data_IF_481468395720
#
_entry.id   IF_481468395720
#
_cell.length_a   1.000
_cell.length_b   1.000
_cell.length_c   1.000
_cell.angle_alpha   90.00
_cell.angle_beta   90.00
_cell.angle_gamma   90.00
#
_symmetry.space_group_name_H-M   'P 1'
#
loop_
_entity.id
_entity.type
_entity.pdbx_description
1 polymer ?
#
# COMPACT_ATOMS: atom_id res chain seq x y z
N UNK A 1 -21.01 -2.77 -13.76
CA UNK A 1 -21.50 -2.42 -12.42
C UNK A 1 -22.51 -1.64 -11.91
N UNK A 2 -22.79 -1.91 -10.80
CA UNK A 2 -24.29 -0.46 -9.97
C UNK A 2 -23.67 -0.40 -8.88
N UNK A 3 -23.37 1.09 -8.37
CA UNK A 3 -22.78 1.34 -7.31
C UNK A 3 -23.38 3.41 -6.46
N UNK A 4 -23.76 3.03 -5.42
CA UNK A 4 -23.91 4.20 -4.79
C UNK A 4 -22.55 5.12 -5.15
N UNK A 5 -22.53 6.63 -5.51
CA UNK A 5 -21.62 7.88 -5.50
C UNK A 5 -20.84 7.50 -4.36
N UNK A 6 -21.30 7.62 -3.29
CA UNK A 6 -20.35 7.92 -1.47
C UNK A 6 -19.77 6.88 -1.79
N UNK A 7 -20.02 5.46 -1.89
CA UNK A 7 -18.95 4.10 -1.75
C UNK A 7 -18.07 3.99 -2.53
N UNK A 8 -18.11 4.14 -4.23
CA UNK A 8 -17.14 4.30 -5.02
C UNK A 8 -16.16 5.47 -4.58
N UNK A 9 -16.66 6.62 -4.34
CA UNK A 9 -15.81 8.01 -4.48
C UNK A 9 -14.81 7.88 -3.14
N UNK A 10 -15.56 7.08 -1.97
CA UNK A 10 -14.72 6.74 -0.53
C UNK A 10 -13.82 5.79 -1.08
N UNK A 11 -13.78 4.99 -1.99
CA UNK A 11 -12.61 3.95 -2.15
C UNK A 11 -11.91 4.48 -3.39
N UNK A 12 -12.23 5.88 -4.03
CA UNK A 12 -11.53 6.12 -5.06
C UNK A 12 -10.51 7.21 -4.20
N UNK A 13 -11.42 8.03 -3.28
CA UNK A 13 -10.51 8.56 -2.16
C UNK A 13 -9.25 8.01 -1.77
N UNK A 14 -8.99 6.78 -1.01
CA UNK A 14 -8.27 5.62 -0.24
C UNK A 14 -7.23 5.72 -1.82
N UNK A 15 -7.10 5.15 -3.07
CA UNK A 15 -6.57 4.59 -3.77
C UNK A 15 -5.88 5.58 -4.82
N UNK A 16 -6.37 6.96 -4.96
CA UNK A 16 -5.91 8.07 -6.06
C UNK A 16 -4.36 7.80 -5.50
N UNK A 17 -4.24 8.19 -4.35
CA UNK A 17 -2.58 8.76 -3.63
C UNK A 17 -1.69 7.56 -4.40
N UNK A 18 -2.49 6.83 -4.54
CA UNK A 18 -1.07 5.12 -5.27
C UNK A 18 -1.59 5.35 -6.49
N UNK A 19 -2.33 6.04 -7.45
CA UNK A 19 -2.38 5.86 -8.74
C UNK A 19 -1.39 7.01 -9.62
N UNK A 20 -0.52 6.51 -10.51
CA UNK A 20 0.47 7.16 -10.88
C UNK A 20 0.62 7.36 -12.35
N UNK A 21 0.68 8.10 -13.07
CA UNK A 21 0.86 8.18 -14.35
C UNK A 21 2.03 7.20 -14.78
N UNK A 22 2.63 6.13 -14.88
CA UNK A 22 3.09 5.72 -15.31
C UNK A 22 3.82 5.67 -17.06
N UNK A 23 4.60 5.22 -17.54
CA UNK A 23 5.10 5.49 -19.10
C UNK A 23 5.12 3.83 -19.36
N UNK A 24 5.96 2.76 -18.47
CA UNK A 24 6.31 1.69 -19.01
C UNK A 24 5.16 0.74 -18.31
N UNK A 25 4.55 1.04 -17.49
CA UNK A 25 3.07 0.58 -17.00
C UNK A 25 2.02 1.08 -17.04
N UNK A 26 1.42 1.71 -18.25
CA UNK A 26 -0.04 2.77 -18.51
C UNK A 26 -0.74 2.48 -17.70
N UNK A 27 -1.81 1.19 -17.29
CA UNK A 27 -2.39 0.50 -17.10
C UNK A 27 -2.51 0.92 -15.45
N UNK A 28 -1.82 1.02 -14.84
CA UNK A 28 -1.17 2.00 -13.12
C UNK A 28 -1.72 3.06 -13.33
N UNK A 29 -2.05 3.91 -14.55
CA UNK A 29 -2.67 5.08 -14.40
C UNK A 29 -4.28 4.87 -14.19
N UNK A 30 -4.77 4.15 -13.72
CA UNK A 30 -5.99 3.71 -13.57
C UNK A 30 -6.21 2.76 -12.06
N UNK A 31 -7.49 2.83 -11.58
CA UNK A 31 -7.75 1.58 -10.56
C UNK A 31 -8.63 0.35 -11.26
N UNK A 32 -7.89 -0.83 -10.66
CA UNK A 32 -8.18 -2.16 -11.84
C UNK A 32 -9.52 -2.75 -10.89
N UNK A 33 -10.68 -2.99 -11.36
CA UNK A 33 -11.87 -3.67 -10.89
C UNK A 33 -12.06 -4.69 -11.06
N UNK A 34 -11.98 -5.51 -10.21
CA UNK A 34 -11.40 -7.32 -10.39
C UNK A 34 -12.73 -7.94 -8.84
N UNK A 35 -12.82 -8.94 -9.53
CA UNK A 35 -13.61 -9.75 -8.05
C UNK A 35 -14.27 -9.36 -6.81
N UNK A 36 -15.49 -8.43 -7.31
CA UNK A 36 -15.25 -7.62 -5.47
C UNK A 36 -14.17 -6.42 -5.42
N UNK A 37 -13.18 -6.32 -5.75
CA UNK A 37 -12.07 -5.23 -5.69
C UNK A 37 -12.00 -4.43 -6.12
N UNK A 38 -11.68 -2.85 -5.91
CA UNK A 38 -10.99 -1.85 -6.46
C UNK A 38 -8.98 -2.15 -6.21
N UNK A 39 -8.75 -1.90 -6.72
CA UNK A 39 -6.98 -2.18 -6.63
C UNK A 39 -6.26 -1.28 -7.63
N UNK A 40 -5.34 -0.61 -6.97
CA UNK A 40 -4.42 0.15 -7.33
C UNK A 40 -3.25 -0.32 -7.07
N UNK A 41 -2.14 0.30 -7.94
CA UNK A 41 -0.50 -0.10 -7.52
C UNK A 41 0.66 0.99 -8.33
N UNK A 42 1.46 1.39 -7.84
CA UNK A 42 2.45 1.99 -8.34
C UNK A 42 3.71 1.46 -8.70
N UNK A 43 3.68 0.16 -8.40
CA UNK A 43 4.77 -0.85 -8.93
C UNK A 43 5.38 -1.21 -7.50
N UNK A 44 5.62 -0.60 -6.65
CA UNK A 44 6.00 -0.09 -5.32
C UNK A 44 5.11 -0.37 -4.56
N UNK A 45 4.12 -0.01 -3.64
CA UNK A 45 2.62 -0.42 -3.37
C UNK A 45 1.41 -0.59 -4.20
N UNK A 46 1.11 -1.88 -3.68
CA UNK A 46 -0.51 -2.07 -4.37
C UNK A 46 -1.62 -2.16 -3.27
N UNK A 47 -2.36 -1.38 -3.47
CA UNK A 47 -3.43 -1.72 -2.75
C UNK A 47 -4.93 -2.24 -2.63
N UNK A 48 -5.92 -2.85 -2.31
CA UNK A 48 -6.88 -3.59 -3.00
C UNK A 48 -7.87 -3.24 -1.56
N UNK A 49 -8.94 -2.78 -1.89
CA UNK A 49 -10.55 -3.03 -1.26
C UNK A 49 -11.53 -3.12 -1.55
N UNK A 50 -11.86 -3.50 -0.55
CA UNK A 50 -13.00 -4.24 -0.94
C UNK A 50 -14.62 -4.03 -1.64
N UNK A 51 -15.36 -3.90 -2.38
CA UNK A 51 -16.16 -2.99 -3.71
C UNK A 51 -17.21 -4.06 -3.34
N UNK A 52 -18.37 -4.40 -2.80
CA UNK A 52 -19.27 -5.91 -3.19
C UNK A 52 -19.96 -5.83 -4.59
N UNK A 53 -19.84 -4.03 -4.55
CA UNK A 53 -21.22 -3.93 -5.77
C UNK A 53 -20.17 -4.15 -7.50
N UNK A 54 -18.84 -4.33 -6.90
CA UNK A 54 -17.73 -4.84 -8.23
C UNK A 54 -17.75 -6.32 -8.80
N UNK A 55 -18.32 -6.80 -8.03
CA UNK A 55 -18.14 -8.66 -8.27
C UNK A 55 -18.87 -8.75 -9.45
N UNK A 56 -18.34 -9.55 -10.22
CA UNK A 56 -18.05 -9.66 -11.69
C UNK A 56 -17.72 -9.02 -12.48
N UNK A 57 -17.12 -8.10 -11.80
CA UNK A 57 -16.66 -6.75 -13.05
C UNK A 57 -14.96 -6.89 -13.29
N UNK A 58 -14.44 -6.84 -14.56
CA UNK A 58 -13.34 -6.66 -14.62
C UNK A 58 -13.00 -5.95 -15.95
N UNK A 59 -12.19 -4.27 -15.36
CA UNK A 59 -11.80 -3.30 -16.13
C UNK A 59 -10.96 -2.29 -15.30
N UNK A 60 -10.71 -1.53 -15.94
CA UNK A 60 -9.51 -0.33 -15.31
C UNK A 60 -10.43 0.97 -15.33
N UNK A 61 -10.68 1.45 -14.16
CA UNK A 61 -10.89 3.28 -13.91
C UNK A 61 -9.75 4.02 -14.18
N UNK A 62 -9.97 4.62 -15.33
CA UNK A 62 -8.75 5.68 -15.59
C UNK A 62 -9.04 6.57 -14.82
N UNK A 63 -7.32 7.35 -14.16
CA UNK A 63 -7.41 8.21 -13.66
C UNK A 63 -8.11 9.77 -13.33
N UNK A 64 -8.20 9.50 -15.26
CA UNK A 64 -8.87 10.90 -15.76
C UNK A 64 -10.42 10.88 -15.21
N UNK A 65 -11.14 9.82 -15.14
CA UNK A 65 -12.44 9.92 -14.14
C UNK A 65 -12.65 9.87 -12.97
N UNK A 66 -11.57 10.04 -12.33
CA UNK A 66 -11.36 10.17 -10.68
C UNK A 66 -12.70 11.59 -10.19
N UNK A 67 -12.23 12.24 -10.85
CA UNK A 67 -12.57 14.07 -10.44
C UNK A 67 -14.27 13.86 -11.12
N UNK A 68 -14.68 12.96 -12.12
CA UNK A 68 -15.96 13.39 -12.22
C UNK A 68 -16.83 12.33 -11.27
N UNK A 69 -16.27 10.72 -10.75
CA UNK A 69 -17.18 10.72 -9.82
C UNK A 69 -16.92 10.85 -8.84
N UNK A 70 -16.39 11.68 -8.29
CA UNK A 70 -16.37 12.71 -6.89
C UNK A 70 -17.37 13.74 -6.70
N UNK A 71 -17.31 14.87 -8.27
CA UNK A 71 -18.23 15.75 -8.76
C UNK A 71 -19.68 15.12 -9.04
N UNK A 72 -20.02 14.16 -9.32
CA UNK A 72 -21.26 13.44 -9.39
C UNK A 72 -22.56 13.50 -8.18
N UNK A 73 -23.70 13.87 -8.50
CA UNK A 73 -24.25 14.03 -7.50
C UNK A 73 -25.07 12.99 -7.18
N UNK A 74 -25.67 12.90 -5.79
CA UNK A 74 -26.02 11.50 -5.15
C UNK A 74 -26.69 10.33 -5.66
N UNK A 75 -26.50 9.43 -5.84
CA UNK A 75 -27.38 8.14 -5.99
C UNK A 75 -26.16 6.99 -6.83
N UNK A 76 -27.34 6.01 -7.63
CA UNK A 76 -26.52 4.62 -7.98
C UNK A 76 -25.94 5.71 -8.93
N UNK A 77 -24.59 4.98 -9.52
CA UNK A 77 -23.92 5.01 -10.80
C UNK A 77 -23.42 4.01 -11.22
N UNK A 78 -23.91 3.98 -12.74
CA UNK A 78 -23.80 2.57 -13.26
C UNK A 78 -22.32 2.98 -14.18
N UNK A 79 -21.18 1.80 -14.11
CA UNK A 79 -20.34 1.80 -14.37
C UNK A 79 -20.14 0.70 -15.07
N UNK A 80 -19.45 0.66 -16.24
CA UNK A 80 -19.45 -0.39 -17.53
C UNK A 80 -18.47 -0.07 -18.17
N UNK A 81 -17.33 -1.11 -18.79
CA UNK A 81 -16.48 -1.25 -19.96
C UNK A 81 -17.10 -1.77 -21.19
N UNK A 82 -16.69 -1.74 -22.53
CA UNK A 82 -16.63 -2.20 -23.47
C UNK A 82 -15.43 -3.07 -23.77
N UNK A 83 -15.45 -3.58 -24.85
CA UNK A 83 -14.51 -4.72 -25.30
C UNK A 83 -12.73 -4.00 -26.17
N UNK A 84 -13.65 -2.76 -26.19
CA UNK A 84 -12.73 -1.43 -26.50
C UNK A 84 -12.11 -0.74 -25.59
N UNK A 85 -12.10 -1.28 -24.45
CA UNK A 85 -11.55 -0.24 -23.23
C UNK A 85 -12.02 1.07 -23.35
N UNK A 86 -12.73 0.89 -23.24
CA UNK A 86 -14.13 2.45 -23.03
C UNK A 86 -15.05 2.17 -21.93
N UNK A 87 -14.60 2.84 -20.47
CA UNK A 87 -15.37 2.99 -19.38
C UNK A 87 -16.45 3.85 -19.50
N UNK A 88 -17.61 3.30 -19.50
CA UNK A 88 -18.19 4.54 -19.65
C UNK A 88 -19.40 4.41 -18.31
N UNK A 89 -19.62 6.21 -17.75
CA UNK A 89 -20.01 6.11 -16.12
C UNK A 89 -21.36 6.92 -16.37
N UNK A 90 -22.18 6.39 -16.05
CA UNK A 90 -24.04 6.87 -15.95
C UNK A 90 -24.29 7.09 -14.78
N UNK A 91 -24.98 8.42 -14.65
CA UNK A 91 -26.31 8.65 -13.44
C UNK A 91 -27.11 9.58 -14.00
N UNK A 92 -28.48 8.99 -14.08
CA UNK A 92 -29.06 9.41 -14.60
C UNK A 92 -29.50 9.97 -15.82
N UNK A 93 -29.29 11.23 -16.04
CA UNK A 93 -29.37 11.54 -17.61
C UNK A 93 -27.49 11.66 -18.01
N UNK A 94 -27.08 12.12 -16.91
CA UNK A 94 -25.34 12.43 -17.20
C UNK A 94 -24.53 10.89 -17.59
N UNK A 95 -24.25 11.11 -18.52
CA UNK A 95 -23.59 9.96 -19.68
C UNK A 95 -21.85 10.62 -20.10
N UNK A 96 -21.00 9.97 -19.43
CA UNK A 96 -19.04 9.93 -19.74
C UNK A 96 -18.99 8.61 -20.62
N UNK A 97 -17.76 9.06 -21.12
CA UNK A 97 -16.74 8.04 -21.74
C UNK A 97 -15.79 8.27 -21.38
N UNK A 98 -14.33 7.38 -21.33
CA UNK A 98 -13.54 7.62 -21.32
C UNK A 98 -12.33 6.34 -21.68
N UNK A 99 -11.55 6.51 -22.37
CA UNK A 99 -10.30 5.61 -22.62
C UNK A 99 -9.90 5.23 -21.83
N UNK A 100 -9.41 3.64 -21.80
CA UNK A 100 -8.92 2.88 -20.57
C UNK A 100 -7.82 2.58 -21.12
N UNK A 101 -7.20 0.98 -20.54
CA UNK A 101 -6.03 0.21 -20.31
C UNK A 101 -7.19 -1.16 -20.12
N UNK A 102 -6.43 -1.89 -21.19
CA UNK A 102 -6.99 -3.34 -21.12
C UNK A 102 -6.54 -3.81 -19.57
N UNK A 103 -7.63 -4.35 -19.14
CA UNK A 103 -7.27 -5.02 -17.23
C UNK A 103 -6.18 -6.21 -17.44
N UNK A 104 -5.90 -6.72 -18.47
CA UNK A 104 -4.68 -7.71 -18.67
C UNK A 104 -3.37 -7.20 -18.21
N UNK A 105 -3.10 -5.74 -18.67
CA UNK A 105 -1.97 -5.19 -18.41
C UNK A 105 -1.75 -5.01 -17.15
N UNK A 106 -3.00 -5.12 -15.76
CA UNK A 106 -2.54 -4.28 -14.92
C UNK A 106 -1.83 -5.66 -14.03
N UNK A 107 -0.53 -6.11 -14.11
CA UNK A 107 0.15 -7.40 -14.05
C UNK A 107 0.52 -6.97 -11.76
N UNK A 108 0.29 -6.23 -11.52
CA UNK A 108 0.60 -6.02 -9.67
C UNK A 108 -0.67 -6.18 -9.12
N UNK A 109 -1.27 -7.29 -8.91
CA UNK A 109 -2.48 -7.97 -7.93
C UNK A 109 -1.80 -8.62 -6.94
N UNK A 110 -2.07 -8.20 -5.92
CA UNK A 110 -1.97 -8.70 -4.86
C UNK A 110 -1.75 -10.86 -4.85
N UNK A 111 -1.27 -11.23 -5.07
CA UNK A 111 -1.08 -12.68 -4.45
C UNK A 111 -0.76 -13.34 -3.05
N UNK A 112 -1.59 -14.15 -2.52
CA UNK A 112 -1.54 -14.65 -1.40
C UNK A 112 -0.20 -15.92 -1.15
N UNK A 113 0.81 -15.83 -0.38
CA UNK A 113 1.62 -16.69 0.19
C UNK A 113 1.34 -17.11 1.13
N UNK A 114 0.76 -18.72 0.81
CA UNK A 114 0.50 -19.32 1.88
C UNK A 114 1.70 -19.63 2.75
N UNK A 115 3.22 -19.45 2.77
CA UNK A 115 3.88 -19.76 3.67
C UNK A 115 4.64 -18.34 4.08
N UNK A 116 3.53 -17.43 3.87
CA UNK A 116 4.00 -16.16 4.44
C UNK A 116 3.41 -16.00 6.52
N UNK A 117 4.73 -15.52 7.05
CA UNK A 117 4.32 -15.41 8.35
C UNK A 117 3.36 -14.25 8.91
N UNK A 118 2.56 -13.96 9.65
CA UNK A 118 1.85 -12.92 9.51
C UNK A 118 2.20 -12.76 11.55
N UNK A 119 1.83 -11.36 11.69
CA UNK A 119 1.65 -10.30 12.60
C UNK A 119 0.56 -9.73 12.98
N UNK A 120 -0.19 -9.47 13.94
CA UNK A 120 -1.43 -8.64 14.24
C UNK A 120 -0.78 -7.46 15.18
N UNK A 121 -0.98 -6.25 14.31
CA UNK A 121 -0.26 -5.03 15.11
C UNK A 121 -1.41 -4.15 15.57
N UNK A 122 -1.59 -3.63 16.60
CA UNK A 122 -2.61 -2.25 16.94
C UNK A 122 -2.29 -1.24 15.69
N UNK A 123 -3.27 -1.04 14.88
CA UNK A 123 -3.15 -0.21 13.76
C UNK A 123 -2.90 1.16 14.38
N UNK A 124 -3.19 1.69 15.13
CA UNK A 124 -2.93 3.11 15.70
C UNK A 124 -2.09 3.32 16.21
N UNK A 125 -1.24 2.44 16.78
CA UNK A 125 0.03 2.41 17.61
C UNK A 125 1.36 2.22 16.50
N UNK A 126 1.64 1.43 15.83
CA UNK A 126 2.05 1.10 14.61
C UNK A 126 2.26 2.37 13.72
N UNK A 127 0.85 3.42 13.57
CA UNK A 127 0.82 4.32 12.82
C UNK A 127 1.77 5.52 13.42
N UNK A 128 1.44 5.52 14.57
CA UNK A 128 2.30 6.19 16.03
C UNK A 128 3.68 6.25 15.65
N UNK A 129 3.98 5.00 15.73
CA UNK A 129 5.64 4.07 16.25
C UNK A 129 6.59 5.23 14.60
N UNK A 130 5.71 4.95 13.38
CA UNK A 130 6.27 5.03 12.27
C UNK A 130 6.01 6.62 12.32
N UNK A 131 5.34 7.20 12.70
CA UNK A 131 5.36 8.73 12.61
C UNK A 131 6.61 9.37 13.75
N UNK A 132 6.83 8.30 14.64
CA UNK A 132 8.13 8.24 15.36
C UNK A 132 9.48 8.60 14.64
N UNK A 133 9.74 7.86 13.88
CA UNK A 133 11.16 7.27 13.53
C UNK A 133 11.16 8.30 12.00
N UNK A 134 10.32 8.22 11.36
CA UNK A 134 10.41 8.24 9.89
C UNK A 134 10.91 9.58 9.22
N UNK A 135 10.83 10.42 10.45
CA UNK A 135 11.79 11.62 10.34
C UNK A 135 13.57 11.62 9.99
N UNK A 136 13.67 10.50 10.30
CA UNK A 136 14.99 9.83 10.67
C UNK A 136 15.64 9.20 9.33
N UNK A 137 14.78 8.90 8.46
CA UNK A 137 14.92 8.17 7.32
C UNK A 137 15.55 9.16 6.25
N UNK A 138 16.08 8.77 5.44
CA UNK A 138 16.70 9.55 4.75
C UNK A 138 16.03 9.71 3.35
N UNK A 139 16.02 10.82 2.98
CA UNK A 139 15.65 11.06 1.61
C UNK A 139 15.79 10.50 0.17
N UNK A 140 17.61 10.29 0.15
CA UNK A 140 17.90 9.58 -0.81
C UNK A 140 19.48 9.24 -0.36
N UNK A 141 20.49 8.61 -1.13
CA UNK A 141 21.44 8.56 -1.18
C UNK A 141 21.99 7.05 -1.71
N UNK A 142 23.58 6.57 -1.65
CA UNK A 142 23.85 5.74 -2.40
C UNK A 142 23.02 4.44 -1.22
N UNK A 143 23.12 4.23 -0.43
CA UNK A 143 22.61 3.55 0.77
C UNK A 143 21.03 3.34 0.79
N UNK A 144 20.62 2.78 -0.08
CA UNK A 144 18.95 2.33 -0.07
C UNK A 144 18.42 1.92 1.09
N UNK A 145 19.03 1.04 2.26
CA UNK A 145 18.54 0.45 3.33
C UNK A 145 18.39 1.84 4.56
N UNK A 146 19.22 3.49 4.40
CA UNK A 146 18.72 4.35 5.08
C UNK A 146 17.62 5.27 4.63
N UNK A 147 17.33 4.83 3.51
CA UNK A 147 15.44 5.17 2.79
C UNK A 147 14.59 5.22 3.11
N UNK A 148 14.68 4.01 4.70
CA UNK A 148 13.11 3.33 4.72
C UNK A 148 13.21 3.07 6.41
N UNK A 149 11.97 2.30 6.79
CA UNK A 149 12.04 2.05 8.24
C UNK A 149 12.35 0.76 8.62
N UNK A 150 13.16 0.03 9.08
CA UNK A 150 13.73 -1.06 9.75
C UNK A 150 12.65 -1.69 10.72
N UNK A 151 12.30 -2.87 10.37
CA UNK A 151 11.12 -3.54 11.35
C UNK A 151 11.49 -4.43 11.84
N UNK A 152 12.16 -4.71 12.99
CA UNK A 152 12.02 -5.90 13.51
C UNK A 152 11.22 -6.06 14.51
N UNK A 153 11.54 -7.86 14.41
CA UNK A 153 10.64 -8.54 15.30
C UNK A 153 11.30 -8.70 16.60
N UNK A 154 10.58 -9.00 17.40
CA UNK A 154 11.18 -9.28 18.99
C UNK A 154 10.34 -9.78 19.81
N UNK A 155 10.89 -11.14 21.10
CA UNK A 155 10.38 -11.68 22.30
C UNK A 155 8.59 -10.61 22.38
N UNK A 156 9.25 -9.23 22.65
CA UNK A 156 7.97 -8.40 23.42
C UNK A 156 7.18 -7.98 22.17
N UNK A 157 7.25 -7.57 20.61
CA UNK A 157 6.95 -6.96 19.55
C UNK A 157 7.69 -6.94 18.26
N UNK A 158 7.38 -5.87 17.97
CA UNK A 158 8.34 -5.32 16.62
C UNK A 158 8.91 -3.63 17.13
N UNK A 159 10.07 -3.91 17.01
CA UNK A 159 11.00 -2.74 17.03
C UNK A 159 11.31 -1.49 15.33
N UNK A 160 10.72 -0.80 15.51
CA UNK A 160 11.07 0.11 14.15
C UNK A 160 12.28 1.23 14.36
N UNK A 161 13.28 1.18 13.25
CA UNK A 161 14.47 1.91 13.12
C UNK A 161 14.73 2.32 12.23
N UNK A 162 15.28 3.62 12.37
CA UNK A 162 15.35 4.84 11.25
C UNK A 162 16.31 5.59 11.34
N UNK A 163 17.05 5.54 10.10
CA UNK A 163 18.54 6.58 10.47
C UNK A 163 18.83 7.21 8.97
N UNK A 164 19.48 8.12 8.65
CA UNK A 164 20.07 9.04 7.59
C UNK A 164 21.68 9.22 7.78
N UNK A 165 22.51 8.60 8.77
CA UNK A 165 23.78 8.95 9.00
C UNK A 165 24.07 9.69 9.93
N UNK A 166 23.40 11.19 10.41
CA UNK A 166 23.31 11.43 11.68
C UNK A 166 22.29 11.48 12.88
N UNK A 167 21.48 10.93 12.51
CA UNK A 167 20.34 10.87 13.54
C UNK A 167 19.90 9.60 13.17
N UNK A 168 19.57 8.85 14.44
CA UNK A 168 18.56 7.35 14.55
C UNK A 168 17.62 7.94 15.41
N UNK A 169 16.47 6.89 15.11
CA UNK A 169 15.26 7.46 16.07
C UNK A 169 14.33 5.74 16.09
N UNK A 170 14.39 5.05 17.31
CA UNK A 170 13.74 3.97 17.37
C UNK A 170 12.43 4.26 17.83
N UNK A 171 11.65 3.39 17.78
CA UNK A 171 10.32 3.05 18.88
C UNK A 171 10.02 1.69 18.57
N UNK A 172 8.66 1.15 19.51
CA UNK A 172 8.46 -0.49 19.55
C UNK A 172 6.76 -0.42 19.95
N UNK A 173 6.29 -1.27 19.50
CA UNK A 173 5.09 -1.58 19.20
C UNK A 173 4.92 -3.16 19.83
N UNK A 174 4.06 -3.28 20.95
CA UNK A 174 3.63 -4.84 21.47
C UNK A 174 2.79 -5.52 20.58
N UNK A 175 3.42 -6.41 20.41
CA UNK A 175 2.97 -7.40 19.42
C UNK A 175 3.19 -9.15 19.47
N UNK A 176 2.35 -9.98 18.98
CA UNK A 176 3.02 -11.55 19.26
C UNK A 176 3.02 -11.91 18.35
N UNK A 177 3.67 -13.11 18.12
CA UNK A 177 4.13 -14.04 17.14
C UNK A 177 5.46 -13.43 16.17
N UNK A 178 5.89 -11.86 16.13
CA UNK A 178 7.26 -11.53 15.19
C UNK A 178 8.32 -11.71 15.45
N UNK A 179 8.91 -12.56 16.14
CA UNK A 179 10.11 -12.69 16.07
C UNK A 179 11.23 -12.99 15.39
N UNK A 180 10.76 -13.22 13.94
CA UNK A 180 11.21 -13.68 12.94
C UNK A 180 11.32 -12.37 12.05
N UNK A 181 10.66 -12.07 12.00
CA UNK A 181 10.23 -10.35 11.07
C UNK A 181 11.84 -9.19 11.11
N UNK A 182 11.84 -9.50 10.02
CA UNK A 182 13.11 -8.50 9.35
C UNK A 182 12.66 -7.66 8.06
N UNK A 183 12.32 -6.56 8.02
CA UNK A 183 11.54 -6.22 7.29
C UNK A 183 12.27 -4.59 6.78
N UNK A 184 12.43 -3.76 5.34
CA UNK A 184 12.58 -2.33 5.70
C UNK A 184 11.46 -1.84 4.64
N UNK A 185 10.59 -1.42 4.84
CA UNK A 185 9.67 -0.16 4.95
C UNK A 185 10.30 1.36 3.90
N UNK A 186 9.88 1.65 2.52
CA UNK A 186 10.35 2.57 2.05
C UNK A 186 9.74 3.51 2.78
N UNK A 187 10.55 5.19 3.27
CA UNK A 187 10.00 6.25 3.53
C UNK A 187 8.88 6.53 2.80
N UNK A 188 8.88 6.59 1.08
CA UNK A 188 7.66 6.94 0.93
C UNK A 188 6.37 5.98 0.95
N UNK A 189 6.32 4.68 1.36
CA UNK A 189 5.36 3.61 1.27
C UNK A 189 4.79 3.95 3.18
N UNK A 190 6.16 4.07 3.98
CA UNK A 190 5.53 4.65 5.85
C UNK A 190 4.67 6.17 5.48
N UNK A 191 5.14 7.09 4.57
CA UNK A 191 4.12 8.15 4.38
C UNK A 191 3.02 8.03 3.98
N UNK A 192 2.84 7.12 2.97
CA UNK A 192 1.34 6.64 2.23
C UNK A 192 0.49 5.83 3.45
N UNK A 193 0.88 5.00 4.33
CA UNK A 193 0.16 4.03 4.89
C UNK A 193 -0.13 5.05 6.33
N UNK A 194 0.71 6.00 7.01
CA UNK A 194 0.32 7.54 7.57
C UNK A 194 -0.87 8.06 7.04
N UNK A 195 -0.78 8.74 5.85
CA UNK A 195 -2.11 9.43 5.10
C UNK A 195 -3.26 8.63 5.36
N UNK A 196 -3.25 7.50 5.05
CA UNK A 196 -4.25 6.37 4.80
C UNK A 196 -5.41 6.50 6.44
N UNK A 197 -4.74 6.97 7.06
CA UNK A 197 -5.38 6.57 8.34
C UNK A 197 -5.66 5.69 9.39
N UNK A 198 -4.98 4.84 8.94
CA UNK A 198 -5.41 3.28 9.85
C UNK A 198 -5.78 3.33 11.56
N UNK A 199 -6.61 3.55 11.89
CA UNK A 199 -6.79 3.51 13.05
C UNK A 199 -7.10 2.04 13.66
N UNK A 200 -7.89 0.99 12.78
CA UNK A 200 -8.31 -0.38 13.33
C UNK A 200 -6.71 -1.68 13.17
N UNK A 201 -7.41 -2.60 13.73
CA UNK A 201 -6.09 -3.31 13.73
C UNK A 201 -5.58 -4.34 12.41
N UNK A 202 -4.13 -4.32 12.44
CA UNK A 202 -3.88 -4.89 10.84
C UNK A 202 -3.21 -5.71 10.97
N UNK A 203 -3.27 -6.90 10.67
CA UNK A 203 -2.51 -8.13 10.17
C UNK A 203 -1.29 -7.75 9.18
N UNK A 204 0.20 -7.86 9.45
CA UNK A 204 0.88 -7.71 8.48
C UNK A 204 1.48 -8.76 8.25
N UNK A 205 1.54 -9.56 7.06
CA UNK A 205 2.24 -10.66 6.41
C UNK A 205 3.56 -10.25 5.58
N UNK A 206 4.43 -11.16 5.81
CA UNK A 206 5.84 -10.38 5.32
C UNK A 206 6.35 -11.99 4.76
N UNK A 207 7.35 -11.63 3.49
CA UNK A 207 8.40 -12.29 2.94
C UNK A 207 9.81 -11.49 3.05
N UNK A 208 10.88 -12.36 2.14
CA UNK A 208 12.01 -11.25 2.45
C UNK A 208 11.93 -10.08 1.82
N UNK A 209 10.97 -10.49 0.55
CA UNK A 209 10.94 -9.00 -0.32
C UNK A 209 9.77 -8.24 -0.53
N UNK A 210 8.72 -8.67 0.51
CA UNK A 210 7.37 -7.81 0.29
C UNK A 210 6.72 -7.76 1.62
N UNK A 211 5.89 -7.10 1.76
CA UNK A 211 4.97 -6.84 3.35
C UNK A 211 3.65 -6.42 2.71
N UNK A 212 2.66 -7.50 3.21
CA UNK A 212 1.32 -7.19 3.45
C UNK A 212 0.84 -6.88 4.24
N UNK A 213 -0.59 -5.79 4.81
CA UNK A 213 -0.66 -5.48 5.67
C UNK A 213 -2.30 -5.20 4.91
N UNK A 214 -3.14 -6.02 6.07
CA UNK A 214 -4.10 -6.50 5.93
C UNK A 214 -5.55 -5.96 7.22
N UNK A 215 -6.34 -5.16 6.11
CA UNK A 215 -7.51 -4.83 7.61
C UNK A 215 -8.70 -5.65 7.06
N UNK A 216 -10.33 -5.47 7.53
CA UNK A 216 -10.88 -5.88 7.36
C UNK A 216 -11.58 -5.98 5.99
N UNK A 217 -11.55 -4.63 5.57
CA UNK A 217 -12.36 -4.40 4.01
C UNK A 217 -10.83 -3.93 3.05
N UNK A 218 -9.56 -4.00 3.95
CA UNK A 218 -8.66 -3.30 2.63
C UNK A 218 -7.25 -4.12 2.81
N UNK A 219 -7.07 -4.33 1.96
CA UNK A 219 -5.17 -5.00 1.87
C UNK A 219 -4.23 -4.37 1.02
N UNK A 220 -3.09 -4.14 1.34
CA UNK A 220 -1.82 -3.64 0.46
C UNK A 220 -0.58 -4.41 0.23
N UNK A 221 0.36 -4.19 0.07
CA UNK A 221 1.09 -4.67 -0.12
C UNK A 221 2.02 -4.02 -0.48
N UNK A 222 3.22 -3.64 -0.02
CA UNK A 222 4.59 -2.97 -0.51
C UNK A 222 5.76 -3.90 -0.46
N UNK A 223 6.94 -3.63 -1.77
CA UNK A 223 7.74 -3.82 -1.76
C UNK A 223 8.72 -3.84 -0.98
N UNK A 224 9.66 -4.53 -0.04
CA UNK A 224 10.37 -4.39 1.07
C UNK A 224 12.10 -4.32 -0.01
N UNK A 225 12.80 -3.37 0.26
CA UNK A 225 13.91 -3.27 0.41
C UNK A 225 14.71 -4.61 0.22
N UNK A 226 15.59 -5.08 -0.09
CA UNK A 226 16.31 -6.06 -0.22
C UNK A 226 17.42 -6.08 1.43
N UNK A 227 17.27 -6.79 1.79
CA UNK A 227 18.91 -6.76 3.03
C UNK A 227 19.77 -6.74 1.79
N UNK A 228 20.67 -5.59 1.65
CA UNK A 228 21.77 -5.87 0.89
C UNK A 228 23.00 -6.84 1.07
N UNK A 229 22.92 -7.81 0.01
CA UNK A 229 24.07 -8.63 -0.27
C UNK A 229 25.08 -7.55 -0.20
N UNK A 230 25.57 -6.95 0.94
CA UNK A 230 27.11 -6.72 0.99
C UNK A 230 27.85 -7.31 1.20
N UNK A 231 29.06 -7.61 0.72
CA UNK A 231 29.85 -8.78 0.80
C UNK A 231 31.04 -8.01 1.95
N UNK A 232 30.18 -7.67 2.90
CA UNK A 232 30.99 -6.99 3.50
C UNK A 232 30.40 -7.41 5.52
N UNK A 233 29.67 -8.96 5.71
CA UNK A 233 29.65 -9.17 7.20
C UNK A 233 29.93 -8.80 8.16
N UNK A 234 30.99 -7.47 8.49
CA UNK A 234 31.82 -7.53 9.48
C UNK A 234 30.73 -6.01 10.36
N UNK A 235 30.31 -5.27 9.72
CA UNK A 235 29.92 -3.76 10.78
C UNK A 235 28.63 -3.55 10.65
N UNK A 236 27.57 -4.68 9.88
CA UNK A 236 26.23 -4.40 10.29
C UNK A 236 25.44 -4.54 11.51
N UNK A 237 26.17 -6.27 12.23
CA UNK A 237 25.49 -6.09 13.88
C UNK A 237 25.92 -4.83 14.96
N UNK A 238 26.90 -4.09 14.44
CA UNK A 238 27.29 -2.97 15.90
C UNK A 238 26.46 -2.03 15.87
N UNK A 239 26.04 -1.52 14.84
CA UNK A 239 24.92 -0.24 14.23
C UNK A 239 23.76 -0.39 14.90
N UNK A 240 23.16 -1.69 15.04
CA UNK A 240 22.03 -1.59 15.53
C UNK A 240 21.91 -2.34 17.56
N UNK A 241 23.19 -2.91 17.61
CA UNK A 241 23.48 -3.42 18.90
C UNK A 241 23.70 -2.32 20.11
N UNK A 242 24.37 -1.16 19.54
CA UNK A 242 24.90 -0.10 20.35
C UNK A 242 23.74 1.12 20.98
N UNK A 243 22.21 0.63 20.27
CA UNK A 243 21.19 1.50 21.03
C UNK A 243 20.04 0.86 21.85
N UNK A 244 20.86 0.15 22.06
CA UNK A 244 20.19 -0.14 23.57
C UNK A 244 19.97 0.70 24.61
N UNK A 245 18.63 1.10 25.34
CA UNK A 245 18.99 2.32 26.14
C UNK A 245 19.28 1.27 27.42
N UNK A 246 20.58 2.42 28.44
CA UNK A 246 20.70 1.93 29.58
C UNK A 246 19.85 2.10 30.75
#
# INVERSE_FOLDING_TARGET
MKVQKYEIARVIDKLKSIVQKNDQFPALGGVLVKDGYLIASNSEITMKVKLEASEGSYFIIPMKAFDLIKNLPDGEIDISATDKNVVMIKIGAIKNKYQSYPPEEFNFDITEDPEADGVELNGKKIMEAIGHVIYAAADGGANTQMTGIYFEGTDSGVSLAALDGHVVAVDSVKAEGAKDMKLIVPKATAKKLISMGVIDDVTLTYTKNSAVYQRRNTRGTCKSSPEGTSSGRRNQKNIWETSQPV
#
